data_IF_083562511349
#
_entry.id   IF_083562511349
#
_cell.length_a   1.000
_cell.length_b   1.000
_cell.length_c   1.000
_cell.angle_alpha   90.00
_cell.angle_beta   90.00
_cell.angle_gamma   90.00
#
_symmetry.space_group_name_H-M   'P 1'
#
loop_
_entity.id
_entity.type
_entity.pdbx_description
1 polymer ?
#
# COMPACT_ATOMS: atom_id res chain seq x y z
N UNK A 1 -9.40 1.91 -26.75
CA UNK A 1 -9.70 0.72 -27.03
C UNK A 1 -9.72 0.34 -25.65
N UNK A 2 -11.29 -0.38 -25.70
CA UNK A 2 -11.71 -1.00 -24.61
C UNK A 2 -10.90 -2.68 -25.21
N UNK A 3 -10.27 -3.05 -24.36
CA UNK A 3 -9.86 -4.34 -23.78
C UNK A 3 -10.44 -5.47 -23.77
N UNK A 4 -10.16 -6.23 -25.00
CA UNK A 4 -11.11 -7.48 -25.05
C UNK A 4 -11.13 -8.33 -23.97
N UNK A 5 -12.25 -8.20 -23.51
CA UNK A 5 -12.81 -9.38 -22.26
C UNK A 5 -12.48 -10.78 -22.68
N UNK A 6 -11.64 -11.44 -22.26
CA UNK A 6 -11.30 -12.59 -22.13
C UNK A 6 -12.74 -13.44 -21.44
N UNK A 7 -13.50 -14.15 -22.56
CA UNK A 7 -14.76 -15.24 -22.17
C UNK A 7 -14.12 -16.04 -21.44
N UNK A 8 -15.19 -16.05 -19.94
CA UNK A 8 -15.14 -17.61 -19.05
C UNK A 8 -14.44 -17.63 -17.56
N UNK A 9 -13.51 -16.93 -17.16
CA UNK A 9 -12.27 -17.31 -15.81
C UNK A 9 -13.74 -16.21 -15.07
N UNK A 10 -14.51 -17.37 -13.89
CA UNK A 10 -14.96 -16.78 -12.90
C UNK A 10 -14.28 -15.62 -12.42
N UNK A 11 -15.20 -14.63 -12.30
CA UNK A 11 -13.83 -13.98 -11.93
C UNK A 11 -14.13 -13.21 -10.41
N UNK A 12 -13.30 -13.32 -9.76
CA UNK A 12 -13.01 -12.83 -8.00
C UNK A 12 -13.98 -11.85 -7.57
N UNK A 13 -15.36 -12.31 -6.88
CA UNK A 13 -16.21 -10.91 -6.92
C UNK A 13 -16.81 -11.56 -5.43
N UNK A 14 -17.32 -10.34 -4.78
CA UNK A 14 -17.84 -11.12 -3.38
C UNK A 14 -19.21 -10.77 -3.27
N UNK A 15 -19.52 -11.44 -1.80
CA UNK A 15 -21.39 -11.48 -1.85
C UNK A 15 -21.82 -9.90 -1.72
N UNK A 16 -21.06 -9.15 -1.80
CA UNK A 16 -21.45 -7.77 -2.27
C UNK A 16 -21.80 -6.88 -3.85
N UNK A 17 -21.17 -8.07 -4.68
CA UNK A 17 -21.21 -7.58 -6.06
C UNK A 17 -19.59 -6.74 -6.24
N UNK A 18 -18.93 -6.55 -5.35
CA UNK A 18 -17.57 -6.17 -5.76
C UNK A 18 -16.68 -6.79 -6.44
N UNK A 19 -16.43 -5.95 -7.97
CA UNK A 19 -15.15 -7.43 -8.05
C UNK A 19 -13.89 -6.80 -7.58
N UNK A 20 -12.96 -7.78 -7.33
CA UNK A 20 -11.57 -8.08 -7.12
C UNK A 20 -10.59 -7.68 -8.10
N UNK A 21 -9.88 -6.32 -8.21
CA UNK A 21 -9.51 -6.36 -9.57
C UNK A 21 -7.77 -5.69 -8.91
N UNK A 22 -7.56 -5.54 -7.74
CA UNK A 22 -6.86 -5.05 -7.18
C UNK A 22 -6.19 -6.09 -5.67
N UNK A 23 -4.92 -6.36 -5.99
CA UNK A 23 -4.25 -6.95 -4.69
C UNK A 23 -2.90 -6.27 -3.68
N UNK A 24 -2.74 -6.35 -3.00
CA UNK A 24 -1.70 -5.91 -2.42
C UNK A 24 -0.87 -7.59 -1.94
N UNK A 25 0.35 -7.60 -2.48
CA UNK A 25 1.13 -8.41 -1.93
C UNK A 25 2.35 -8.53 -0.77
N UNK A 26 2.24 -8.47 -0.06
CA UNK A 26 3.12 -8.79 1.25
C UNK A 26 4.54 -9.58 0.64
N UNK A 27 5.89 -9.06 0.44
CA UNK A 27 6.50 -10.19 -0.17
C UNK A 27 7.84 -10.20 0.82
N UNK A 28 7.45 -9.17 1.92
CA UNK A 28 8.41 -9.79 3.32
C UNK A 28 7.87 -9.09 4.60
N UNK A 29 7.86 -9.38 5.74
CA UNK A 29 7.36 -8.94 6.79
C UNK A 29 8.41 -7.96 7.64
N UNK A 30 9.71 -8.40 6.77
CA UNK A 30 10.98 -7.62 7.48
C UNK A 30 10.76 -5.95 7.14
N UNK A 31 11.12 -5.10 7.71
CA UNK A 31 11.26 -3.55 7.64
C UNK A 31 12.83 -3.27 8.14
N UNK A 32 13.56 -2.35 7.97
CA UNK A 32 14.70 -1.62 7.79
C UNK A 32 14.40 -0.35 8.56
N UNK A 33 13.12 0.02 9.06
CA UNK A 33 12.39 1.08 10.05
C UNK A 33 11.43 0.39 10.88
N UNK A 34 10.94 1.38 11.89
CA UNK A 34 10.35 1.13 13.15
C UNK A 34 9.06 1.83 13.25
N UNK A 35 9.02 2.42 12.25
CA UNK A 35 7.84 3.44 12.30
C UNK A 35 6.65 3.40 13.11
N UNK A 36 6.90 4.21 14.51
CA UNK A 36 5.93 4.13 15.68
C UNK A 36 4.36 4.31 15.81
N UNK A 37 3.73 4.36 14.01
CA UNK A 37 2.45 3.91 14.14
C UNK A 37 2.52 2.83 13.37
N UNK A 38 3.36 2.14 12.73
CA UNK A 38 3.15 0.88 12.29
C UNK A 38 3.47 -0.68 12.86
N UNK A 39 4.59 -0.66 13.84
CA UNK A 39 5.34 -1.57 14.59
C UNK A 39 5.81 -1.25 15.68
N UNK A 40 6.16 -1.96 17.08
CA UNK A 40 6.55 -1.89 18.02
C UNK A 40 8.31 -2.19 17.34
N UNK A 41 9.25 -1.70 18.54
CA UNK A 41 10.46 -1.24 18.14
C UNK A 41 11.33 -2.53 18.20
N UNK A 42 10.44 -3.89 19.06
CA UNK A 42 11.20 -4.92 18.98
C UNK A 42 10.15 -6.40 18.25
N UNK A 43 10.28 -5.92 17.05
CA UNK A 43 9.58 -6.90 15.77
C UNK A 43 10.45 -8.25 16.17
N UNK A 44 9.02 -9.39 16.18
CA UNK A 44 9.83 -10.54 15.90
C UNK A 44 9.02 -10.77 14.43
N UNK A 45 10.09 -11.49 13.79
CA UNK A 45 9.68 -11.50 12.42
C UNK A 45 9.43 -12.84 12.30
N UNK A 46 8.81 -13.46 11.17
CA UNK A 46 8.92 -15.26 10.53
C UNK A 46 10.33 -15.58 9.99
N UNK A 47 9.89 -16.82 10.13
CA UNK A 47 11.20 -17.72 9.72
C UNK A 47 11.21 -17.63 7.97
N UNK A 48 12.37 -17.32 7.62
CA UNK A 48 12.50 -17.37 5.88
C UNK A 48 12.39 -18.32 5.25
N UNK A 49 12.07 -19.55 5.67
CA UNK A 49 11.77 -21.04 4.97
C UNK A 49 9.88 -20.52 5.18
N UNK A 50 9.63 -19.86 5.55
CA UNK A 50 8.03 -19.31 5.82
C UNK A 50 7.30 -18.11 4.48
N UNK A 51 8.63 -17.56 4.22
CA UNK A 51 8.07 -16.59 3.32
C UNK A 51 7.54 -17.60 1.99
N UNK A 52 7.04 -16.99 1.50
CA UNK A 52 6.68 -17.61 -0.01
C UNK A 52 7.86 -17.09 -0.54
N UNK A 53 8.53 -18.42 -2.04
CA UNK A 53 9.63 -17.95 -2.72
C UNK A 53 9.01 -17.30 -4.12
N UNK A 54 10.04 -16.54 -4.82
CA UNK A 54 9.52 -16.02 -5.79
C UNK A 54 8.62 -16.69 -6.99
N UNK A 55 8.76 -18.09 -6.82
CA UNK A 55 7.78 -18.77 -8.07
C UNK A 55 6.34 -18.79 -7.62
N UNK A 56 6.32 -19.45 -5.97
CA UNK A 56 5.42 -19.28 -5.06
C UNK A 56 4.36 -18.11 -5.76
N UNK A 57 4.82 -17.24 -5.09
CA UNK A 57 4.25 -15.53 -5.29
C UNK A 57 3.55 -15.20 -6.99
N UNK A 58 4.53 -15.92 -7.82
CA UNK A 58 4.92 -15.67 -9.04
C UNK A 58 3.05 -16.67 -9.79
N UNK A 59 3.19 -17.81 -8.94
CA UNK A 59 2.24 -19.02 -9.78
C UNK A 59 0.87 -17.53 -8.83
N UNK A 60 0.89 -17.44 -8.09
CA UNK A 60 -0.36 -16.76 -7.22
C UNK A 60 -0.79 -15.65 -8.10
N UNK A 61 0.14 -15.08 -8.57
CA UNK A 61 0.24 -13.36 -9.33
C UNK A 61 -0.36 -14.10 -10.40
N UNK A 62 0.00 -14.91 -11.18
CA UNK A 62 -0.75 -15.27 -12.47
C UNK A 62 -2.27 -16.24 -12.27
N UNK A 63 -2.34 -17.15 -11.39
CA UNK A 63 -3.52 -17.09 -11.10
C UNK A 63 -4.98 -16.26 -10.71
N UNK A 64 -4.50 -14.88 -10.17
CA UNK A 64 -4.83 -13.49 -10.05
C UNK A 64 -5.62 -13.17 -10.81
N UNK A 65 -4.34 -12.68 -11.77
CA UNK A 65 -4.08 -11.63 -13.01
C UNK A 65 -5.47 -12.96 -14.07
N UNK A 66 -5.42 -14.21 -14.19
CA UNK A 66 -6.27 -14.88 -15.13
C UNK A 66 -7.54 -15.17 -14.46
N UNK A 67 -7.84 -14.84 -12.97
CA UNK A 67 -9.20 -14.61 -12.31
C UNK A 67 -10.27 -13.39 -12.31
N UNK A 68 -9.20 -12.63 -12.93
CA UNK A 68 -9.10 -10.60 -13.09
C UNK A 68 -8.24 -9.71 -12.54
N UNK A 69 -7.70 -10.08 -11.70
CA UNK A 69 -7.07 -9.10 -10.87
C UNK A 69 -6.03 -8.14 -12.57
N UNK A 70 -6.44 -6.68 -12.24
CA UNK A 70 -5.56 -5.74 -13.08
C UNK A 70 -4.26 -5.29 -12.53
N UNK A 71 -4.62 -5.00 -11.04
CA UNK A 71 -3.43 -4.48 -10.65
C UNK A 71 -2.79 -5.31 -9.29
N UNK A 72 -1.44 -5.60 -9.26
CA UNK A 72 -0.50 -5.83 -8.24
C UNK A 72 0.16 -4.45 -7.18
N UNK A 73 0.63 -4.34 -6.40
CA UNK A 73 1.21 -3.43 -5.42
C UNK A 73 1.66 -4.21 -4.87
N UNK A 74 3.17 -4.43 -4.91
CA UNK A 74 4.06 -5.02 -3.90
C UNK A 74 4.19 -3.97 -2.73
N UNK A 75 4.31 -4.75 -1.74
CA UNK A 75 4.30 -4.60 -0.18
C UNK A 75 4.94 -4.96 0.94
N UNK A 76 4.99 -4.75 2.09
CA UNK A 76 5.48 -5.68 3.40
C UNK A 76 5.85 -5.44 4.16
N UNK A 77 6.87 -5.26 5.09
CA UNK A 77 7.28 -4.19 5.97
C UNK A 77 8.22 -3.21 4.89
N UNK A 78 9.38 -3.75 4.31
CA UNK A 78 9.92 -2.87 3.28
C UNK A 78 9.95 -3.90 2.06
N UNK A 79 9.34 -3.89 1.06
CA UNK A 79 9.95 -4.91 0.04
C UNK A 79 11.29 -4.72 -0.48
N UNK A 80 11.89 -3.21 -0.50
CA UNK A 80 13.09 -3.14 -1.25
C UNK A 80 14.06 -4.11 -0.14
N UNK A 81 13.97 -4.68 0.90
CA UNK A 81 15.16 -5.66 1.72
C UNK A 81 15.05 -6.70 1.46
N UNK A 82 14.11 -7.31 0.76
CA UNK A 82 13.57 -8.85 -0.19
C UNK A 82 15.29 -8.81 -0.84
N UNK A 83 15.86 -9.68 -0.82
CA UNK A 83 17.06 -9.88 -1.70
C UNK A 83 16.97 -10.34 -3.08
N UNK A 84 15.98 -11.08 -3.28
CA UNK A 84 15.28 -11.53 -4.85
C UNK A 84 14.23 -10.43 -5.38
N UNK A 85 13.87 -9.32 -4.76
CA UNK A 85 12.95 -8.57 -5.02
C UNK A 85 13.04 -7.96 -6.75
N UNK A 86 14.48 -8.09 -7.34
CA UNK A 86 14.34 -7.91 -8.81
C UNK A 86 14.05 -8.58 -9.36
N UNK A 87 14.18 -10.38 -9.54
CA UNK A 87 13.46 -11.48 -10.44
C UNK A 87 12.03 -11.20 -9.77
N UNK A 88 11.35 -10.92 -9.32
CA UNK A 88 10.13 -10.79 -8.39
C UNK A 88 9.14 -10.03 -9.55
N UNK A 89 10.59 -8.63 -9.91
CA UNK A 89 9.42 -7.73 -10.43
C UNK A 89 9.45 -8.09 -11.40
N UNK A 90 10.59 -8.12 -12.13
CA UNK A 90 11.04 -8.91 -13.90
C UNK A 90 9.86 -9.62 -14.20
N UNK A 91 9.72 -10.90 -13.33
CA UNK A 91 8.48 -11.68 -13.38
C UNK A 91 7.24 -11.09 -13.42
N UNK A 92 6.80 -10.39 -12.85
CA UNK A 92 5.96 -10.09 -12.57
C UNK A 92 5.50 -8.65 -13.80
N UNK A 93 6.39 -7.78 -13.98
CA UNK A 93 6.97 -7.10 -15.03
C UNK A 93 6.01 -7.07 -16.68
N UNK A 94 6.59 -8.38 -16.48
CA UNK A 94 6.08 -9.17 -18.19
C UNK A 94 4.92 -9.69 -18.20
N UNK A 95 3.79 -9.40 -17.20
CA UNK A 95 2.49 -9.31 -17.00
C UNK A 95 1.79 -8.21 -17.65
N UNK A 96 2.68 -7.43 -17.30
CA UNK A 96 1.98 -5.81 -17.47
C UNK A 96 1.47 -5.66 -19.29
N UNK A 97 0.48 -5.57 -19.86
CA UNK A 97 0.34 -5.43 -20.95
C UNK A 97 -0.38 -6.88 -21.50
N UNK A 98 -0.25 -7.95 -20.82
CA UNK A 98 -0.70 -9.07 -20.77
C UNK A 98 -1.59 -10.02 -19.47
N UNK A 99 -2.76 -9.04 -19.04
CA UNK A 99 -3.46 -8.85 -18.33
C UNK A 99 -3.60 -8.39 -16.75
N UNK A 100 -2.49 -7.86 -16.76
CA UNK A 100 -1.77 -7.11 -15.62
C UNK A 100 -1.72 -5.44 -16.52
N UNK A 101 -2.65 -4.54 -16.05
CA UNK A 101 -2.46 -2.74 -16.20
C UNK A 101 -1.67 -2.73 -15.26
N UNK A 102 -1.37 -3.17 -14.01
CA UNK A 102 -0.38 -1.94 -13.32
C UNK A 102 0.19 -2.74 -12.59
N UNK A 103 1.73 -2.68 -12.08
CA UNK A 103 2.45 -2.62 -11.00
C UNK A 103 3.05 -1.95 -10.42
N UNK A 104 3.36 -1.79 -8.90
CA UNK A 104 3.40 -0.47 -8.20
C UNK A 104 4.27 -1.50 -7.28
N UNK A 105 4.56 -0.29 -6.41
CA UNK A 105 5.51 -0.57 -4.99
C UNK A 105 5.02 0.68 -3.84
N UNK A 106 4.95 0.07 -2.92
CA UNK A 106 4.98 0.69 -1.44
C UNK A 106 5.74 0.25 -0.87
N UNK A 107 7.20 1.70 -0.87
CA UNK A 107 8.30 1.41 -0.08
C UNK A 107 8.80 2.62 0.78
N UNK A 108 9.48 2.49 1.65
CA UNK A 108 10.05 3.80 2.78
C UNK A 108 11.13 4.35 1.69
N UNK A 109 11.56 3.85 0.62
CA UNK A 109 12.71 5.02 0.09
C UNK A 109 13.82 4.60 -0.06
N UNK A 110 14.40 4.05 1.70
CA UNK A 110 15.96 4.01 1.95
C UNK A 110 16.79 3.09 0.59
N UNK A 111 16.56 2.33 -0.12
CA UNK A 111 16.92 1.38 -1.15
C UNK A 111 16.40 1.86 -2.23
N UNK A 112 15.84 2.90 -2.67
CA UNK A 112 14.83 2.75 -3.82
C UNK A 112 15.78 3.33 -4.86
N UNK A 113 17.18 4.15 -4.48
CA UNK A 113 18.44 4.65 -5.35
C UNK A 113 18.51 3.27 -6.24
N UNK A 114 19.31 2.49 -5.19
CA UNK A 114 20.05 0.99 -5.82
C UNK A 114 18.77 0.20 -6.94
N UNK A 115 17.50 0.50 -7.08
CA UNK A 115 16.58 -0.30 -8.09
C UNK A 115 15.66 0.03 -8.68
N UNK A 116 15.77 1.87 -8.86
CA UNK A 116 14.79 2.67 -9.64
C UNK A 116 14.88 1.90 -11.09
N UNK A 117 16.18 2.38 -11.59
CA UNK A 117 16.50 1.52 -13.20
C UNK A 117 16.03 0.34 -13.51
N UNK A 118 16.19 -0.64 -12.96
CA UNK A 118 15.12 -1.99 -12.87
C UNK A 118 13.90 -1.79 -12.75
N UNK A 119 13.23 -1.41 -11.70
CA UNK A 119 11.88 -1.18 -11.60
C UNK A 119 11.39 -0.52 -12.92
N UNK A 120 11.73 0.46 -13.59
CA UNK A 120 11.68 1.10 -14.76
C UNK A 120 11.52 0.34 -15.97
N UNK A 121 12.51 -0.41 -15.95
CA UNK A 121 12.88 -1.15 -17.27
C UNK A 121 12.11 -2.99 -16.90
N UNK A 122 11.64 -2.94 -15.92
CA UNK A 122 10.38 -4.08 -15.62
C UNK A 122 8.96 -3.45 -15.90
N UNK A 123 9.06 -1.93 -16.01
CA UNK A 123 7.71 -1.91 -16.91
C UNK A 123 6.93 -0.93 -15.70
N UNK A 124 7.55 -0.69 -14.50
CA UNK A 124 6.95 -0.05 -13.45
C UNK A 124 6.52 1.29 -13.90
N UNK A 125 5.56 1.92 -13.62
CA UNK A 125 5.17 3.27 -13.75
C UNK A 125 5.45 4.14 -12.54
N UNK A 126 5.40 3.87 -11.93
CA UNK A 126 5.10 4.20 -10.74
C UNK A 126 5.48 3.72 -9.26
N UNK A 127 5.67 4.44 -8.28
CA UNK A 127 6.08 3.99 -6.98
C UNK A 127 5.94 4.98 -5.50
N UNK A 128 4.96 4.04 -4.91
CA UNK A 128 4.28 5.17 -3.66
C UNK A 128 5.68 5.29 -2.37
N UNK A 129 6.24 6.13 -2.09
CA UNK A 129 7.26 6.42 -1.37
C UNK A 129 6.83 6.66 0.50
N UNK A 130 6.82 6.33 1.46
CA UNK A 130 6.06 6.61 2.36
C UNK A 130 7.21 7.39 3.02
N UNK A 131 7.16 8.76 3.06
CA UNK A 131 7.46 10.00 3.91
C UNK A 131 6.79 10.70 4.69
N UNK A 132 6.83 10.90 6.20
CA UNK A 132 5.99 11.56 6.82
C UNK A 132 6.36 12.45 7.75
N UNK A 133 7.88 12.75 7.26
CA UNK A 133 8.73 14.95 7.24
C UNK A 133 9.53 14.63 6.40
N UNK A 134 9.97 15.87 6.06
CA UNK A 134 10.78 16.46 5.62
C UNK A 134 11.87 16.96 7.06
N UNK A 135 11.35 17.02 7.75
CA UNK A 135 12.59 17.40 8.88
C UNK A 135 13.15 16.45 9.63
N UNK A 136 14.61 16.23 9.41
CA UNK A 136 15.52 15.19 9.84
C UNK A 136 15.67 14.39 11.17
N UNK A 137 15.14 15.20 12.27
CA UNK A 137 14.90 14.88 13.51
C UNK A 137 13.26 14.33 13.72
N UNK A 138 12.35 14.87 13.16
CA UNK A 138 11.00 14.38 13.38
C UNK A 138 11.17 13.31 12.56
N UNK A 139 11.75 13.09 11.16
CA UNK A 139 11.78 12.14 10.59
C UNK A 139 12.37 10.99 11.08
N UNK A 140 13.29 11.46 12.03
CA UNK A 140 14.19 10.26 13.00
C UNK A 140 13.06 9.57 14.05
N UNK A 141 12.47 10.42 14.82
CA UNK A 141 11.39 10.20 15.39
C UNK A 141 10.33 9.58 15.55
N UNK A 142 9.78 9.71 14.44
CA UNK A 142 8.56 9.07 13.42
C UNK A 142 9.68 7.68 12.99
N UNK A 143 10.58 7.43 12.45
CA UNK A 143 11.16 6.06 11.87
C UNK A 143 11.47 5.38 13.13
N UNK A 144 12.56 5.98 14.03
CA UNK A 144 13.26 5.34 15.03
C UNK A 144 14.31 5.03 14.92
N UNK A 145 14.69 4.88 13.19
CA UNK A 145 16.33 4.25 12.60
C UNK A 145 16.18 5.06 11.24
N UNK A 146 15.60 6.19 10.53
CA UNK A 146 15.80 6.37 9.23
C UNK A 146 16.88 7.39 8.99
N UNK A 147 17.37 7.52 8.17
CA UNK A 147 18.18 8.18 7.07
C UNK A 147 17.21 8.99 6.37
N UNK A 148 17.18 10.01 6.72
CA UNK A 148 16.12 11.14 5.52
C UNK A 148 16.82 11.18 4.47
N UNK A 149 18.06 11.40 4.32
CA UNK A 149 18.71 11.74 3.02
C UNK A 149 18.67 10.49 2.43
N UNK A 150 18.50 9.48 2.51
CA UNK A 150 18.37 7.90 1.83
C UNK A 150 17.73 7.71 1.05
N UNK A 151 16.43 8.29 1.88
CA UNK A 151 15.07 8.55 1.55
C UNK A 151 14.57 9.25 0.20
N UNK A 152 14.99 10.65 0.60
CA UNK A 152 15.47 11.79 -0.38
C UNK A 152 15.99 11.34 -1.59
N UNK A 153 17.35 10.56 -1.77
CA UNK A 153 18.14 10.58 -2.72
C UNK A 153 17.49 8.85 -3.31
N UNK A 154 16.61 8.45 -2.53
CA UNK A 154 16.12 7.41 -3.78
C UNK A 154 14.70 8.15 -4.39
N UNK A 155 14.12 8.84 -3.97
CA UNK A 155 13.29 9.67 -4.64
C UNK A 155 13.51 10.66 -5.77
N UNK A 156 14.89 11.01 -6.14
CA UNK A 156 15.75 11.59 -6.76
C UNK A 156 16.22 10.44 -7.81
N UNK A 157 16.43 9.27 -7.59
CA UNK A 157 16.80 8.59 -8.33
C UNK A 157 15.57 8.10 -9.28
N UNK A 158 14.92 7.40 -8.71
CA UNK A 158 13.13 6.99 -9.23
C UNK A 158 12.92 8.49 -10.26
N UNK A 159 12.63 9.31 -9.71
CA UNK A 159 12.26 10.04 -10.68
C UNK A 159 13.30 10.45 -11.74
N UNK A 160 14.54 10.33 -12.01
CA UNK A 160 15.72 10.32 -12.65
C UNK A 160 15.49 8.99 -13.86
N UNK A 161 14.93 8.28 -13.39
CA UNK A 161 15.32 6.86 -13.67
C UNK A 161 13.31 6.83 -14.72
N UNK A 162 12.96 7.82 -14.90
CA UNK A 162 11.37 8.58 -15.34
C UNK A 162 9.71 7.78 -14.35
N UNK A 163 10.04 7.23 -13.37
CA UNK A 163 9.18 6.64 -12.48
C UNK A 163 8.16 7.72 -11.91
N UNK A 164 7.10 7.64 -11.88
CA UNK A 164 6.37 8.47 -11.16
C UNK A 164 6.22 8.19 -9.82
N UNK A 165 6.82 9.34 -9.08
CA UNK A 165 6.50 9.31 -7.78
C UNK A 165 5.45 10.09 -6.81
N UNK A 166 4.96 9.18 -5.61
CA UNK A 166 4.00 9.66 -4.89
C UNK A 166 4.21 9.29 -3.53
N UNK A 167 4.29 10.66 -2.88
CA UNK A 167 4.53 10.54 -1.46
C UNK A 167 3.30 10.28 -0.89
N UNK A 168 3.41 9.40 0.18
CA UNK A 168 2.03 8.64 1.28
C UNK A 168 2.73 9.38 3.04
N UNK A 169 2.41 10.32 3.05
CA UNK A 169 2.29 10.66 4.68
C UNK A 169 0.99 10.11 5.28
N UNK A 170 1.61 9.61 6.45
CA UNK A 170 0.46 9.72 7.60
C UNK A 170 0.39 10.78 8.64
N UNK A 171 -0.36 11.55 8.36
CA UNK A 171 -1.20 12.39 9.42
C UNK A 171 -1.23 12.46 10.79
N UNK A 172 -0.12 12.61 11.35
CA UNK A 172 -0.23 12.87 13.33
C UNK A 172 0.05 13.74 13.70
N UNK A 173 -1.07 14.32 14.54
CA UNK A 173 -1.53 15.28 15.39
C UNK A 173 -0.21 15.47 16.29
N UNK A 174 0.18 16.44 16.33
CA UNK A 174 1.11 16.98 17.49
C UNK A 174 2.40 16.55 17.17
N UNK A 175 2.89 15.94 15.53
CA UNK A 175 3.80 15.49 15.47
C UNK A 175 4.69 16.19 14.25
N UNK A 176 3.44 15.79 12.93
CA UNK A 176 3.74 16.63 11.83
C UNK A 176 3.02 17.15 10.83
N UNK A 177 1.45 17.26 11.73
CA UNK A 177 0.40 18.23 10.78
C UNK A 177 1.19 20.13 10.48
N UNK A 178 1.89 20.06 11.41
CA UNK A 178 2.55 21.84 11.17
C UNK A 178 3.23 21.88 10.13
N UNK A 179 3.86 20.45 9.48
CA UNK A 179 4.34 20.18 8.10
C UNK A 179 3.56 19.82 6.75
N UNK A 180 2.75 19.74 6.86
CA UNK A 180 1.51 19.05 5.93
C UNK A 180 1.41 20.31 4.54
N UNK A 181 1.25 21.72 4.44
CA UNK A 181 1.47 22.47 4.03
C UNK A 181 3.26 22.66 3.20
N UNK A 182 4.06 22.81 4.14
CA UNK A 182 5.29 22.63 3.52
C UNK A 182 5.65 21.05 2.22
N UNK A 183 5.08 19.99 3.36
CA UNK A 183 4.88 18.54 2.36
C UNK A 183 4.58 19.26 1.07
N UNK A 184 3.27 19.76 0.91
CA UNK A 184 2.47 19.84 -0.83
C UNK A 184 2.76 20.69 -1.21
N UNK A 185 3.76 22.11 -0.96
CA UNK A 185 4.60 23.15 -1.31
C UNK A 185 5.84 22.14 -2.11
N UNK A 186 6.51 20.94 -1.26
CA UNK A 186 7.64 20.79 -2.17
C UNK A 186 7.40 19.42 -3.13
N UNK A 187 6.32 18.70 -2.79
CA UNK A 187 5.83 17.66 -3.86
C UNK A 187 4.97 18.97 -5.10
N UNK A 188 4.60 19.58 -5.29
CA UNK A 188 4.27 20.42 -5.83
C UNK A 188 5.36 20.91 -7.15
N UNK A 189 6.43 21.40 -6.33
CA UNK A 189 7.81 22.13 -6.92
C UNK A 189 8.59 20.95 -7.72
N UNK A 190 8.10 19.42 -6.95
CA UNK A 190 8.85 18.26 -7.50
C UNK A 190 8.23 17.36 -8.74
N UNK A 191 7.03 17.81 -9.29
CA UNK A 191 5.98 16.92 -9.17
C UNK A 191 5.44 15.64 -9.07
N UNK A 192 5.50 15.41 -7.99
CA UNK A 192 5.31 14.36 -7.48
C UNK A 192 3.74 14.72 -6.22
N UNK A 193 2.93 13.71 -6.67
CA UNK A 193 1.53 13.48 -6.31
C UNK A 193 1.80 13.41 -4.23
N UNK A 194 1.07 14.05 -3.35
CA UNK A 194 0.49 14.22 -1.97
C UNK A 194 -0.50 13.12 -1.73
N UNK A 195 -0.36 11.80 -1.10
CA UNK A 195 -1.89 11.10 -0.09
C UNK A 195 -1.21 11.60 1.22
N UNK A 196 -1.75 11.87 1.74
CA UNK A 196 -2.39 11.98 3.02
C UNK A 196 -3.25 10.82 3.54
N UNK A 197 -2.72 10.22 5.17
CA UNK A 197 -3.08 9.13 5.47
C UNK A 197 -3.73 9.02 6.86
N UNK A 198 -4.62 8.97 7.58
CA UNK A 198 -5.41 8.74 8.57
C UNK A 198 -5.04 7.67 9.03
N UNK A 199 -4.16 7.68 10.56
CA UNK A 199 -3.88 6.66 11.77
C UNK A 199 -4.97 6.11 11.89
N UNK A 200 -4.87 4.47 11.17
CA UNK A 200 -5.60 3.29 11.51
C UNK A 200 -5.15 2.43 13.01
N UNK A 201 -6.41 1.90 13.30
CA UNK A 201 -6.25 0.94 14.92
C UNK A 201 -6.14 -0.09 14.42
N UNK A 202 -4.48 -0.51 14.36
CA UNK A 202 -4.19 -1.40 13.40
C UNK A 202 -2.81 -2.47 14.18
N UNK A 203 -2.86 -3.32 14.80
CA UNK A 203 -1.57 -4.26 15.61
C UNK A 203 -1.14 -3.06 16.87
N UNK A 204 -0.83 -3.35 17.52
CA UNK A 204 -0.11 -2.41 19.14
C UNK A 204 1.49 -2.54 19.10
N UNK A 205 0.99 -1.23 18.68
CA UNK A 205 2.81 -0.79 18.25
C UNK A 205 3.00 -0.04 19.85
N UNK A 206 2.37 0.17 21.02
CA UNK A 206 2.62 0.67 22.27
C UNK A 206 2.13 2.22 22.14
N UNK A 207 1.94 2.74 21.02
CA UNK A 207 1.57 4.12 20.72
C UNK A 207 0.13 4.56 21.08
N UNK A 208 -0.06 5.52 21.65
CA UNK A 208 -1.64 5.88 21.88
C UNK A 208 -1.81 6.65 20.44
N UNK A 209 -2.81 5.95 19.87
CA UNK A 209 -3.51 6.28 18.34
C UNK A 209 -4.23 7.32 18.66
N UNK A 210 -5.02 7.48 19.48
CA UNK A 210 -6.05 8.40 19.54
C UNK A 210 -5.40 9.66 19.57
N UNK A 211 -4.54 9.57 20.73
CA UNK A 211 -3.66 11.54 20.60
C UNK A 211 -3.55 11.66 19.06
N UNK A 212 -3.12 10.91 18.28
CA UNK A 212 -2.34 11.23 17.16
C UNK A 212 -3.25 11.07 15.78
N UNK A 213 -4.77 10.90 16.31
CA UNK A 213 -5.48 10.77 15.14
C UNK A 213 -5.66 11.94 14.33
N UNK A 214 -5.58 12.72 13.04
CA UNK A 214 -5.94 14.16 13.03
C UNK A 214 -7.54 13.65 11.61
N UNK A 215 -8.39 14.41 12.12
CA UNK A 215 -9.06 14.09 10.80
C UNK A 215 -8.74 14.89 9.62
N UNK A 216 -8.64 14.32 7.97
CA UNK A 216 -8.15 14.81 7.25
C UNK A 216 -9.31 15.68 6.58
N UNK A 217 -10.34 15.93 6.94
CA UNK A 217 -11.40 17.43 6.52
C UNK A 217 -10.24 18.33 6.83
N UNK A 218 -10.56 18.16 8.74
CA UNK A 218 -9.49 19.55 9.21
C UNK A 218 -8.31 19.87 8.38
N UNK A 219 -7.73 18.83 8.16
CA UNK A 219 -6.06 18.97 7.34
C UNK A 219 -6.75 19.88 5.73
N UNK A 220 -7.68 19.36 4.98
CA UNK A 220 -7.93 20.17 3.96
C UNK A 220 -8.77 20.93 3.95
N UNK A 221 -9.15 21.57 5.09
CA UNK A 221 -10.19 22.91 5.14
C UNK A 221 -8.84 24.07 5.62
N UNK A 222 -7.59 23.91 6.39
CA UNK A 222 -6.66 24.55 6.63
C UNK A 222 -5.81 24.73 4.86
N UNK A 223 -5.56 23.52 4.30
CA UNK A 223 -4.72 23.40 3.21
C UNK A 223 -5.80 24.71 2.26
N UNK A 224 -7.17 24.65 1.89
CA UNK A 224 -7.71 25.21 1.38
C UNK A 224 -7.65 26.63 1.37
N UNK A 225 -7.13 27.47 2.56
CA UNK A 225 -6.89 28.70 2.71
C UNK A 225 -5.31 29.22 2.08
N UNK A 226 -4.26 28.33 1.55
CA UNK A 226 -3.33 28.62 0.56
C UNK A 226 -3.84 27.83 -0.98
N UNK A 227 -4.34 27.19 -0.81
CA UNK A 227 -4.46 26.40 -2.28
C UNK A 227 -5.67 26.09 -2.25
N UNK A 228 -6.34 26.00 -3.86
CA UNK A 228 -7.48 26.14 -4.80
C UNK A 228 -7.45 24.45 -4.82
N UNK A 229 -7.96 23.93 -4.53
CA UNK A 229 -8.27 22.22 -4.64
C UNK A 229 -9.94 21.99 -4.88
N UNK A 230 -9.31 21.17 -6.06
CA UNK A 230 -10.57 21.11 -6.94
C UNK A 230 -10.65 19.26 -6.88
N UNK A 231 -12.23 18.70 -6.57
CA UNK A 231 -12.58 17.60 -6.71
C UNK A 231 -12.42 16.85 -7.90
N UNK A 232 -11.38 15.63 -7.77
CA UNK A 232 -10.58 15.32 -9.06
C UNK A 232 -11.65 13.83 -9.30
N UNK A 233 -11.65 13.79 -10.72
CA UNK A 233 -12.77 12.34 -11.28
C UNK A 233 -11.24 11.00 -11.32
N UNK A 234 -10.53 11.23 -11.10
CA UNK A 234 -9.11 10.02 -10.94
C UNK A 234 -9.37 9.31 -9.87
N UNK A 235 -9.30 8.09 -10.26
CA UNK A 235 -9.35 7.05 -9.30
C UNK A 235 -8.24 5.60 -9.88
N UNK A 236 -7.42 5.78 -9.10
CA UNK A 236 -6.08 4.98 -8.92
C UNK A 236 -6.19 3.16 -8.70
N UNK A 237 -7.87 2.82 -8.64
CA UNK A 237 -7.94 2.09 -8.13
C UNK A 237 -7.56 1.36 -6.61
N UNK A 238 -6.58 2.61 -6.06
CA UNK A 238 -6.95 2.78 -4.46
C UNK A 238 -7.79 3.61 -3.50
N UNK A 239 -7.87 3.37 -2.23
CA UNK A 239 -9.15 4.58 -2.03
C UNK A 239 -9.23 5.59 -1.72
N UNK A 240 -7.79 6.13 -2.48
CA UNK A 240 -7.96 8.39 -2.19
C UNK A 240 -8.81 9.06 -2.75
N UNK A 241 -9.55 9.76 -2.75
CA UNK A 241 -10.27 10.89 -3.08
C UNK A 241 -9.14 11.58 -3.23
N UNK A 242 -9.18 12.48 -4.68
CA UNK A 242 -8.52 13.25 -5.41
C UNK A 242 -8.66 14.78 -5.63
N UNK A 243 -8.08 15.29 -4.96
CA UNK A 243 -8.12 16.80 -5.41
C UNK A 243 -6.91 17.62 -6.15
N UNK A 244 -7.62 18.20 -7.33
CA UNK A 244 -6.76 18.75 -8.30
C UNK A 244 -5.97 20.29 -7.24
N UNK A 245 -4.47 20.46 -7.07
CA UNK A 245 -3.96 21.07 -6.49
C UNK A 245 -3.89 22.74 -8.09
N UNK A 246 -4.40 23.00 -7.52
CA UNK A 246 -4.72 24.45 -8.52
C UNK A 246 -3.18 25.44 -8.42
N UNK A 247 -3.30 25.74 -9.30
CA UNK A 247 -1.25 26.32 -10.14
C UNK A 247 -0.05 25.26 -10.41
N UNK A 248 -0.58 23.86 -10.32
CA UNK A 248 0.68 22.90 -10.62
C UNK A 248 -0.33 21.53 -11.31
N UNK A 249 0.74 20.88 -11.55
CA UNK A 249 0.52 19.36 -12.04
C UNK A 249 0.41 18.44 -11.20
N UNK A 250 0.18 19.00 -9.80
CA UNK A 250 -0.16 17.36 -9.09
C UNK A 250 -1.72 17.36 -8.65
N UNK A 251 -2.01 15.81 -7.75
CA UNK A 251 -2.89 15.58 -7.21
C UNK A 251 -2.68 15.97 -5.50
N UNK A 252 -3.60 15.88 -4.65
CA UNK A 252 -3.75 15.74 -3.77
C UNK A 252 -4.71 14.61 -3.16
N UNK A 253 -4.22 13.30 -2.79
CA UNK A 253 -4.89 12.64 -2.57
C UNK A 253 -5.39 12.20 -0.62
N UNK A 254 -6.24 12.05 -0.36
CA UNK A 254 -7.15 11.89 1.04
C UNK A 254 -7.66 10.59 1.13
N UNK A 255 -6.96 9.74 2.03
CA UNK A 255 -7.18 8.60 2.65
C UNK A 255 -7.87 7.96 3.89
N UNK A 256 -9.19 8.84 4.24
CA UNK A 256 -9.84 8.76 5.45
C UNK A 256 -10.84 7.29 6.10
N UNK A 257 -10.43 6.45 6.67
CA UNK A 257 -10.76 5.38 6.89
C UNK A 257 -11.51 5.84 7.81
N UNK A 258 -11.27 6.82 8.72
CA UNK A 258 -12.12 6.98 9.84
C UNK A 258 -12.79 8.01 9.92
N UNK A 259 -12.59 9.01 8.77
CA UNK A 259 -13.47 10.47 8.75
C UNK A 259 -14.53 10.14 7.69
N UNK A 260 -14.37 9.43 6.66
CA UNK A 260 -14.74 9.48 5.12
C UNK A 260 -14.82 8.31 4.67
N UNK A 261 -15.35 6.92 5.51
CA UNK A 261 -15.58 5.64 4.85
C UNK A 261 -15.36 4.94 3.05
N UNK A 262 -14.36 4.10 3.08
CA UNK A 262 -14.65 3.90 1.08
C UNK A 262 -15.34 2.56 0.99
N UNK A 263 -15.62 1.76 1.95
CA UNK A 263 -16.06 0.23 1.60
C UNK A 263 -16.82 -0.16 0.68
N UNK A 264 -17.68 0.57 0.47
CA UNK A 264 -18.38 0.43 -0.48
C UNK A 264 -17.81 0.09 -1.92
N UNK A 265 -16.87 0.80 -2.01
CA UNK A 265 -15.80 0.59 -3.55
C UNK A 265 -15.04 -0.38 -3.64
N UNK A 266 -14.68 -1.31 -1.85
CA UNK A 266 -13.31 -1.52 -2.02
C UNK A 266 -13.44 -2.90 -2.75
N UNK A 267 -12.60 -2.90 -4.00
CA UNK A 267 -11.86 -3.88 -5.22
C UNK A 267 -10.89 -4.61 -4.71
N UNK A 268 -10.38 -4.91 -3.02
CA UNK A 268 -8.91 -5.21 -2.50
C UNK A 268 -8.91 -6.11 -1.83
N UNK A 269 -8.20 -7.46 -2.23
CA UNK A 269 -7.50 -8.38 -1.11
C UNK A 269 -6.01 -8.27 -0.66
N UNK A 270 -5.53 -8.75 0.05
CA UNK A 270 -4.01 -8.65 0.78
C UNK A 270 -3.64 -9.99 1.33
N UNK A 271 -2.50 -10.12 0.46
CA UNK A 271 -1.56 -11.22 0.88
C UNK A 271 -0.80 -11.13 1.58
N UNK A 272 -0.07 -11.98 2.74
CA UNK A 272 1.04 -11.63 3.21
C UNK A 272 1.86 -12.41 2.73
N UNK A 273 3.32 -12.34 3.25
CA UNK A 273 4.53 -12.64 2.86
C UNK A 273 4.39 -14.09 3.10
N UNK A 274 3.49 -14.34 3.51
CA UNK A 274 3.32 -16.42 4.26
C UNK A 274 2.61 -16.95 3.66
N UNK A 275 1.79 -15.97 2.45
CA UNK A 275 0.74 -16.63 1.90
C UNK A 275 -0.71 -16.70 2.41
N UNK A 276 -0.86 -16.09 3.57
CA UNK A 276 -2.39 -16.04 4.17
C UNK A 276 -3.04 -14.89 3.46
N UNK A 277 -4.11 -15.14 2.81
CA UNK A 277 -5.09 -13.90 2.75
C UNK A 277 -5.96 -13.16 3.55
N UNK A 278 -6.68 -11.94 3.14
CA UNK A 278 -7.10 -11.22 4.03
C UNK A 278 -8.37 -10.42 3.20
N UNK A 279 -9.13 -10.53 3.18
CA UNK A 279 -10.48 -9.67 2.58
C UNK A 279 -10.85 -8.26 2.84
N UNK A 280 -10.15 -8.35 4.08
CA UNK A 280 -10.57 -7.07 4.72
C UNK A 280 -9.09 -6.61 5.73
N UNK A 281 -8.76 -5.17 5.08
CA UNK A 281 -7.56 -5.04 6.62
C UNK A 281 -8.11 -5.06 8.19
N UNK A 282 -9.46 -4.21 8.42
CA UNK A 282 -9.96 -4.26 9.49
C UNK A 282 -10.37 -5.75 10.17
N UNK A 283 -10.39 -6.49 9.79
CA UNK A 283 -11.08 -7.84 9.99
C UNK A 283 -9.88 -9.18 10.26
N UNK A 284 -10.03 -9.88 11.14
CA UNK A 284 -9.21 -11.40 10.92
C UNK A 284 -9.49 -12.67 10.29
N UNK A 285 -11.01 -12.38 9.59
CA UNK A 285 -11.10 -13.34 8.44
C UNK A 285 -10.18 -13.24 7.54
N UNK A 286 -9.67 -14.55 7.63
CA UNK A 286 -8.73 -15.00 6.69
C UNK A 286 -8.26 -16.50 5.73
N UNK A 287 -7.81 -17.03 4.88
CA UNK A 287 -7.56 -18.25 4.22
C UNK A 287 -5.79 -18.44 3.91
N UNK A 288 -5.73 -19.77 4.25
CA UNK A 288 -4.03 -19.74 4.26
C UNK A 288 -3.46 -20.76 2.84
N UNK A 289 -2.77 -19.98 2.16
CA UNK A 289 -2.47 -19.99 0.28
C UNK A 289 -1.15 -20.86 0.02
N UNK A 290 -0.81 -21.04 1.53
CA UNK A 290 1.23 -21.51 1.44
C UNK A 290 1.36 -22.62 1.04
N UNK A 291 0.47 -23.57 1.63
CA UNK A 291 0.78 -25.07 1.66
C UNK A 291 0.02 -25.64 0.28
N UNK A 292 -0.93 -25.37 -0.53
CA UNK A 292 -1.46 -25.63 -1.49
C UNK A 292 -0.74 -24.96 -2.76
N UNK A 293 -0.02 -23.49 -2.23
CA UNK A 293 0.81 -23.08 -3.62
C UNK A 293 2.01 -24.24 -3.70
N UNK A 294 2.49 -24.73 -2.49
CA UNK A 294 3.48 -25.36 -2.03
C UNK A 294 3.50 -26.83 -2.94
N UNK A 295 2.18 -27.37 -2.61
CA UNK A 295 1.75 -28.39 -3.55
C UNK A 295 1.29 -28.42 -4.92
N UNK A 296 1.47 -27.27 -5.39
CA UNK A 296 1.08 -26.91 -6.96
C UNK A 296 -0.34 -26.83 -6.93
N UNK A 297 -1.29 -27.09 -6.05
CA UNK A 297 -2.43 -27.21 -6.09
C UNK A 297 -3.13 -26.03 -6.23
N UNK A 298 -3.39 -25.56 -7.51
CA UNK A 298 -3.97 -24.49 -7.12
C UNK A 298 -5.42 -24.64 -7.50
N UNK A 299 -6.12 -25.59 -7.80
CA UNK A 299 -7.65 -25.93 -7.40
C UNK A 299 -8.00 -25.08 -6.21
N UNK A 300 -7.25 -26.00 -4.80
CA UNK A 300 -7.13 -25.50 -3.92
C UNK A 300 -7.06 -23.82 -3.22
N UNK A 301 -6.18 -23.58 -4.15
CA UNK A 301 -6.04 -22.24 -3.81
C UNK A 301 -6.88 -21.49 -4.72
N UNK A 302 -7.71 -21.27 -5.70
CA UNK A 302 -8.81 -21.29 -6.14
C UNK A 302 -10.26 -20.97 -5.14
N UNK A 303 -10.15 -22.21 -4.36
CA UNK A 303 -11.52 -22.49 -3.79
C UNK A 303 -11.67 -21.94 -2.30
N UNK A 304 -9.85 -21.73 -1.95
CA UNK A 304 -9.68 -20.67 -1.02
C UNK A 304 -9.87 -19.51 -0.94
N UNK A 305 -9.98 -18.88 -1.98
CA UNK A 305 -9.87 -17.45 -2.45
C UNK A 305 -11.56 -17.16 -2.73
N UNK A 306 -11.97 -17.92 -3.20
CA UNK A 306 -13.94 -17.99 -3.41
C UNK A 306 -14.28 -17.99 -1.36
N UNK A 307 -13.79 -18.54 -0.83
CA UNK A 307 -13.98 -19.00 0.42
C UNK A 307 -13.76 -17.38 1.20
N UNK A 308 -12.65 -17.34 0.73
CA UNK A 308 -12.31 -15.65 1.71
C UNK A 308 -13.53 -14.50 0.80
N UNK A 309 -13.73 -14.71 -0.33
CA UNK A 309 -14.55 -13.43 -0.59
C UNK A 309 -16.09 -13.93 -0.47
N UNK A 310 -16.61 -14.72 -0.07
CA UNK A 310 -17.42 -15.38 0.36
C UNK A 310 -18.24 -14.35 1.68
N UNK A 311 -16.91 -14.53 2.41
CA UNK A 311 -17.19 -14.01 4.12
C UNK A 311 -16.50 -12.87 3.76
N UNK A 312 -16.24 -12.02 2.99
CA UNK A 312 -15.28 -10.86 3.15
C UNK A 312 -16.27 -9.96 3.49
N UNK A 313 -16.08 -8.91 4.69
CA UNK A 313 -17.25 -8.13 5.32
C UNK A 313 -17.36 -6.95 4.21
N UNK A 314 -19.03 -6.33 4.46
CA UNK A 314 -19.30 -4.93 3.67
C UNK A 314 -18.14 -4.10 4.04
N UNK A 315 -17.89 -3.27 5.13
CA UNK A 315 -16.64 -2.42 5.53
C UNK A 315 -16.21 -3.01 6.65
N UNK A 316 -15.03 -1.86 7.52
CA UNK A 316 -14.20 -2.16 8.67
C UNK A 316 -15.00 -1.07 9.57
N UNK A 317 -15.03 -1.82 10.96
CA UNK A 317 -15.24 -0.88 11.82
C UNK A 317 -14.48 -0.35 12.58
N UNK A 318 -13.44 0.29 12.02
CA UNK A 318 -12.59 1.18 12.93
C UNK A 318 -12.96 2.23 13.76
N UNK A 319 -12.43 1.83 14.74
CA UNK A 319 -12.93 2.56 16.48
C UNK A 319 -11.29 3.07 17.35
N UNK A 320 -11.32 4.44 16.46
CA UNK A 320 -10.09 5.29 17.33
C UNK A 320 -9.91 5.39 18.45
N UNK A 321 -11.01 5.82 19.02
CA UNK A 321 -10.68 5.48 20.45
C UNK A 321 -10.94 4.58 21.18
N UNK A 322 -11.04 3.35 21.08
CA UNK A 322 -10.83 1.51 21.02
C UNK A 322 -9.69 1.54 21.97
N UNK A 323 -9.83 1.29 23.14
CA UNK A 323 -8.58 1.04 23.78
C UNK A 323 -7.33 -0.44 23.53
N UNK A 324 -8.16 -0.76 22.53
CA UNK A 324 -7.50 -1.82 21.65
C UNK A 324 -7.40 -1.84 20.45
N UNK A 325 -6.69 -2.17 19.49
CA UNK A 325 -6.49 -2.10 17.98
C UNK A 325 -7.70 -3.08 17.37
N UNK A 326 -7.97 -2.88 16.63
CA UNK A 326 -9.65 -3.57 15.73
C UNK A 326 -8.98 -4.93 15.04
N UNK A 327 -7.25 -5.23 14.71
CA UNK A 327 -6.56 -6.32 14.87
C UNK A 327 -5.49 -6.50 15.67
N UNK A 328 -5.21 -7.37 15.88
CA UNK A 328 -3.77 -7.53 16.31
C UNK A 328 -2.57 -7.89 15.66
N UNK A 329 -2.85 -8.03 14.36
CA UNK A 329 -1.66 -8.18 13.36
C UNK A 329 -0.85 -6.44 13.14
N UNK A 330 0.29 -6.38 12.78
CA UNK A 330 1.22 -4.94 12.54
C UNK A 330 0.53 -4.96 10.80
N UNK A 331 0.69 -3.59 10.63
CA UNK A 331 0.70 -2.70 9.25
C UNK A 331 1.79 -3.47 8.42
N UNK A 332 3.05 -3.96 8.71
CA UNK A 332 3.99 -4.32 7.85
C UNK A 332 3.90 -5.99 7.99
N UNK A 333 2.83 -6.80 7.95
CA UNK A 333 2.16 -7.79 8.03
C UNK A 333 1.53 -8.06 6.83
N UNK A 334 0.37 -6.96 6.52
CA UNK A 334 -0.15 -6.97 5.56
C UNK A 334 -0.22 -6.07 4.32
N UNK A 335 0.66 -5.37 4.49
CA UNK A 335 1.46 -4.02 3.48
C UNK A 335 0.67 -2.89 3.91
N UNK A 336 1.25 -1.70 4.29
CA UNK A 336 0.73 -0.48 4.56
C UNK A 336 0.60 0.31 3.09
#
# INVERSE_FOLDING_TARGET
MEGAEVPGADRLVDRFGRRISYVRLSVTDRCDLRCRYCMPERMRFVPRGELLSVDEIGALADLLIARGVRRIRLTGGEPLVRGDIGGLVERLGARIGHGLDELTLTTNGTRLAGVSRLLAEAGVRRVNVSLDSRDPERFRFITRHGDLRAVLGGIDAAAAAGLAVKINMVALRGVNEGEIGDMLRWCAASGHDLTLIETMPIGDTGERRASRYLPLDEVRQRLERDWALTPSLVRTGGPARYYEVGGTSIRLGLITPLSGNFCAGCNRIRVTATGTAYGCLGHDQKVELRDTLRAGDLTAVEAALDALLAGKPEGHDFRIMALRPAVARHMSVTGG
#
